data_IF_807186523223
#
_entry.id   IF_807186523223
#
_cell.length_a   1.000
_cell.length_b   1.000
_cell.length_c   1.000
_cell.angle_alpha   90.00
_cell.angle_beta   90.00
_cell.angle_gamma   90.00
#
_symmetry.space_group_name_H-M   'P 1'
#
loop_
_entity.id
_entity.type
_entity.pdbx_description
1 polymer ?
#
# COMPACT_ATOMS: atom_id res chain seq x y z
N UNK A 1 13.09 -15.15 -5.33
CA UNK A 1 12.04 -15.66 -5.88
C UNK A 1 10.64 -15.78 -5.08
N UNK A 2 9.91 -15.26 -5.95
CA UNK A 2 8.57 -15.57 -5.07
C UNK A 2 8.32 -17.03 -4.72
N UNK A 3 7.58 -17.17 -3.32
CA UNK A 3 7.42 -18.59 -2.97
C UNK A 3 5.83 -18.60 -2.80
N UNK A 4 5.42 -20.14 -2.73
CA UNK A 4 4.00 -20.06 -2.97
C UNK A 4 4.02 -21.37 -1.33
N UNK A 5 3.10 -20.64 -0.26
CA UNK A 5 2.96 -21.48 1.15
C UNK A 5 1.71 -21.53 0.96
N UNK A 6 1.51 -22.34 1.86
CA UNK A 6 -0.01 -22.78 3.12
C UNK A 6 0.18 -21.85 4.37
N UNK A 7 -0.10 -20.96 4.28
CA UNK A 7 -0.17 -20.32 5.94
C UNK A 7 -1.21 -20.07 6.19
N UNK A 8 -0.92 -20.49 7.87
CA UNK A 8 -1.66 -21.04 8.82
C UNK A 8 -2.29 -19.22 9.72
N UNK A 9 -3.48 -19.03 9.39
CA UNK A 9 -4.08 -17.75 9.91
C UNK A 9 -3.73 -17.39 11.58
N UNK A 10 -3.07 -16.57 12.01
CA UNK A 10 -2.36 -16.17 13.02
C UNK A 10 -3.62 -15.70 13.52
N UNK A 11 -4.33 -14.70 13.13
CA UNK A 11 -5.18 -14.02 13.96
C UNK A 11 -6.12 -13.01 12.67
N UNK A 12 -7.36 -12.81 13.14
CA UNK A 12 -7.88 -11.71 12.27
C UNK A 12 -8.31 -11.14 13.11
N UNK A 13 -7.97 -10.08 13.49
CA UNK A 13 -8.43 -8.41 14.40
C UNK A 13 -9.38 -7.56 13.26
N UNK A 14 -10.63 -7.82 13.71
CA UNK A 14 -11.87 -6.86 13.32
C UNK A 14 -11.46 -5.48 13.84
N UNK A 15 -11.43 -4.19 13.03
CA UNK A 15 -10.81 -2.98 12.90
C UNK A 15 -13.04 -2.18 12.97
N UNK A 16 -13.53 -2.92 12.26
CA UNK A 16 -14.81 -2.50 12.09
C UNK A 16 -16.01 -3.43 11.09
N UNK A 17 -16.99 -2.81 10.48
CA UNK A 17 -17.66 -3.74 10.17
C UNK A 17 -17.49 -4.14 8.74
N UNK A 18 -16.27 -3.36 8.32
CA UNK A 18 -15.55 -3.41 6.77
C UNK A 18 -14.39 -3.89 6.72
N UNK A 19 -13.43 -3.37 7.79
CA UNK A 19 -12.49 -3.76 8.06
C UNK A 19 -11.58 -4.95 8.86
N UNK A 20 -10.51 -5.56 8.71
CA UNK A 20 -9.76 -6.33 9.55
C UNK A 20 -8.47 -6.53 9.33
N UNK A 21 -7.47 -6.83 10.26
CA UNK A 21 -5.94 -6.84 10.04
C UNK A 21 -6.04 -8.76 10.40
N UNK A 22 -5.41 -9.18 8.74
CA UNK A 22 -5.80 -10.84 9.32
C UNK A 22 -3.44 -11.20 9.03
N UNK A 23 -3.20 -11.66 10.14
CA UNK A 23 -1.99 -12.06 10.13
C UNK A 23 -2.39 -13.58 9.85
N UNK A 24 -1.06 -13.89 9.44
CA UNK A 24 -0.51 -15.08 8.34
C UNK A 24 0.73 -15.88 8.52
N UNK A 25 1.59 -16.85 9.13
CA UNK A 25 2.44 -17.66 9.35
C UNK A 25 2.79 -17.59 8.46
N UNK A 26 3.66 -17.00 7.51
CA UNK A 26 4.63 -16.93 6.25
C UNK A 26 5.92 -16.51 6.53
N UNK A 27 6.55 -17.25 7.36
CA UNK A 27 7.94 -16.69 7.77
C UNK A 27 8.95 -16.55 6.18
N UNK A 28 9.08 -17.34 5.49
CA UNK A 28 9.78 -17.57 4.51
C UNK A 28 9.00 -16.20 2.85
N UNK A 29 7.92 -15.83 3.13
CA UNK A 29 7.35 -14.67 2.56
C UNK A 29 7.42 -12.99 3.38
N UNK A 30 8.08 -13.02 4.49
CA UNK A 30 7.59 -12.29 4.99
C UNK A 30 9.59 -11.71 5.20
N UNK A 31 10.70 -13.42 4.78
CA UNK A 31 12.11 -12.63 4.92
C UNK A 31 12.69 -12.06 3.36
N UNK A 32 11.51 -11.94 2.39
CA UNK A 32 11.54 -11.87 1.10
C UNK A 32 11.28 -10.58 0.98
N UNK A 33 10.16 -10.17 1.68
CA UNK A 33 9.35 -8.84 1.41
C UNK A 33 10.16 -7.87 1.68
N UNK A 34 9.74 -7.05 0.53
CA UNK A 34 9.85 -5.40 0.88
C UNK A 34 9.10 -4.27 0.43
N UNK A 35 9.20 -3.21 1.21
CA UNK A 35 8.24 -2.04 1.02
C UNK A 35 7.23 -2.16 0.07
N UNK A 36 5.84 -2.21 -0.07
CA UNK A 36 4.84 -1.48 -1.25
C UNK A 36 5.08 -2.53 -1.59
N UNK A 37 5.74 -4.15 -1.47
CA UNK A 37 5.10 -5.43 -2.64
C UNK A 37 4.06 -6.04 -2.22
N UNK A 38 4.01 -7.02 -2.45
CA UNK A 38 1.77 -7.35 -2.29
C UNK A 38 2.20 -9.18 -2.24
N UNK A 39 0.98 -10.06 -1.73
CA UNK A 39 1.20 -10.67 -2.14
C UNK A 39 -0.53 -11.57 -3.00
N UNK A 40 -0.14 -12.59 -2.94
CA UNK A 40 -1.60 -13.09 -3.71
C UNK A 40 -2.49 -14.22 -3.13
N UNK A 41 -3.59 -13.73 -2.25
CA UNK A 41 -3.93 -15.00 -1.55
C UNK A 41 -5.21 -15.47 -2.04
N UNK A 42 -5.38 -16.65 -1.49
CA UNK A 42 -6.66 -17.73 -2.35
C UNK A 42 -7.19 -18.07 -1.17
N UNK A 43 -8.51 -16.75 -0.88
CA UNK A 43 -9.39 -16.71 0.26
C UNK A 43 -9.44 -17.92 0.78
N UNK A 44 -10.12 -19.29 0.15
CA UNK A 44 -11.13 -20.10 0.53
C UNK A 44 -10.42 -21.33 -0.16
N UNK A 45 -10.58 -22.60 0.43
CA UNK A 45 -9.84 -23.85 0.17
C UNK A 45 -11.06 -24.56 -1.43
N UNK A 46 -12.13 -24.03 -1.68
CA UNK A 46 -12.77 -24.79 -2.43
C UNK A 46 -12.75 -23.89 -4.25
N UNK A 47 -13.71 -24.43 -5.21
CA UNK A 47 -13.46 -23.35 -6.51
C UNK A 47 -13.52 -22.19 -6.56
N UNK A 48 -14.29 -21.80 -5.32
CA UNK A 48 -14.81 -20.02 -5.39
C UNK A 48 -14.32 -19.51 -3.97
N UNK A 49 -14.10 -18.46 -4.28
CA UNK A 49 -13.82 -17.58 -6.10
C UNK A 49 -12.26 -18.87 -6.59
N UNK A 50 -12.42 -18.69 -7.82
CA UNK A 50 -11.13 -19.65 -8.13
C UNK A 50 -9.76 -18.96 -8.30
N UNK A 51 -9.82 -17.47 -8.26
CA UNK A 51 -9.02 -16.60 -8.30
C UNK A 51 -8.52 -16.29 -7.31
N UNK A 52 -6.94 -15.99 -6.64
CA UNK A 52 -6.06 -14.92 -5.74
C UNK A 52 -6.97 -13.50 -5.76
N UNK A 53 -6.50 -13.14 -4.57
CA UNK A 53 -7.07 -11.80 -4.51
C UNK A 53 -5.74 -11.06 -4.43
N UNK A 54 -4.40 -9.82 -4.94
CA UNK A 54 -3.63 -9.31 -4.25
C UNK A 54 -4.15 -8.29 -3.02
N UNK A 55 -2.89 -8.55 -1.91
CA UNK A 55 -2.92 -7.69 -0.88
C UNK A 55 -1.71 -7.03 -0.64
N UNK A 56 -1.41 -6.08 -0.29
CA UNK A 56 -0.51 -4.88 -0.07
C UNK A 56 0.05 -5.92 1.51
N UNK A 57 1.54 -5.99 1.38
CA UNK A 57 1.73 -6.60 2.84
C UNK A 57 1.52 -5.52 3.62
N UNK A 58 1.23 -5.70 4.76
CA UNK A 58 0.87 -4.40 5.77
C UNK A 58 2.15 -4.34 6.74
N UNK A 59 2.10 -5.49 7.41
CA UNK A 59 3.10 -5.44 8.26
C UNK A 59 4.34 -6.97 7.87
N UNK A 60 5.40 -6.84 8.58
CA UNK A 60 6.58 -8.17 8.86
C UNK A 60 6.25 -8.22 10.22
N UNK A 61 5.82 -9.65 10.49
CA UNK A 61 5.45 -9.81 11.87
C UNK A 61 7.10 -10.74 12.63
N UNK A 62 6.84 -10.58 13.82
CA UNK A 62 8.07 -10.93 14.55
C UNK A 62 7.64 -11.31 15.76
N UNK A 63 8.47 -12.27 16.47
CA UNK A 63 8.62 -13.05 17.70
C UNK A 63 9.08 -11.99 18.71
N UNK A 64 9.37 -12.12 20.32
CA UNK A 64 9.44 -11.47 21.03
C UNK A 64 10.98 -11.22 20.93
N UNK A 65 11.84 -12.45 20.30
CA UNK A 65 13.10 -12.44 19.86
C UNK A 65 13.55 -11.97 18.90
N UNK A 66 12.25 -10.88 17.84
CA UNK A 66 13.19 -10.69 16.82
C UNK A 66 12.89 -11.54 15.28
N UNK A 67 12.58 -13.08 15.92
CA UNK A 67 12.67 -13.62 14.60
C UNK A 67 10.85 -13.68 13.43
N UNK A 68 11.44 -14.08 12.57
CA UNK A 68 10.54 -13.47 11.78
C UNK A 68 9.20 -14.50 11.66
N UNK A 69 7.94 -14.23 11.83
CA UNK A 69 7.11 -15.43 11.85
C UNK A 69 5.88 -15.15 10.96
N UNK A 70 6.27 -14.18 10.27
CA UNK A 70 4.85 -14.05 9.02
C UNK A 70 4.73 -12.45 8.47
N UNK A 71 3.65 -12.15 8.31
CA UNK A 71 3.34 -11.23 7.70
C UNK A 71 1.46 -10.65 7.99
N UNK A 72 1.11 -9.17 7.71
CA UNK A 72 -0.44 -9.35 8.20
C UNK A 72 -0.88 -8.14 6.96
N UNK A 73 -1.85 -8.49 6.51
CA UNK A 73 -3.13 -7.83 5.59
C UNK A 73 -4.09 -7.05 6.34
N UNK A 74 -3.62 -6.04 5.59
CA UNK A 74 -4.92 -5.21 5.91
C UNK A 74 -6.78 -5.20 4.42
N UNK A 75 -7.38 -5.79 5.46
CA UNK A 75 -8.57 -6.23 4.56
C UNK A 75 -9.25 -5.57 4.59
N UNK A 76 -10.16 -4.93 3.52
CA UNK A 76 -11.19 -4.03 3.53
C UNK A 76 -12.34 -5.09 2.66
N UNK A 77 -13.96 -5.55 3.60
CA UNK A 77 -14.86 -6.28 2.98
C UNK A 77 -15.80 -5.52 1.51
N UNK A 78 -15.37 -5.74 0.28
CA UNK A 78 -15.83 -5.32 -0.74
C UNK A 78 -16.65 -6.34 -1.40
N UNK A 79 -16.16 -7.52 -1.66
CA UNK A 79 -16.45 -8.72 -2.42
C UNK A 79 -16.29 -9.95 -1.98
N UNK A 80 -16.87 -11.15 -2.76
CA UNK A 80 -16.53 -12.29 -2.37
C UNK A 80 -15.32 -12.78 -1.48
N UNK A 81 -14.57 -12.35 -2.40
CA UNK A 81 -13.21 -13.29 -1.66
C UNK A 81 -12.53 -12.22 -0.64
N UNK A 82 -12.94 -11.02 -0.51
CA UNK A 82 -12.04 -10.14 1.18
C UNK A 82 -13.45 -9.85 1.95
N UNK A 83 -14.48 -10.53 1.32
CA UNK A 83 -16.02 -10.98 2.75
C UNK A 83 -15.10 -13.02 3.50
N UNK A 84 -14.77 -13.24 2.33
CA UNK A 84 -13.86 -14.71 3.14
C UNK A 84 -12.64 -14.26 3.99
N UNK A 85 -12.23 -13.94 3.32
CA UNK A 85 -11.19 -13.89 4.37
C UNK A 85 -11.40 -12.28 5.70
N UNK A 86 -12.93 -11.95 5.63
CA UNK A 86 -12.60 -11.74 7.04
C UNK A 86 -13.95 -11.67 7.47
N UNK A 87 -13.92 -13.17 7.12
CA UNK A 87 -14.65 -14.39 8.52
C UNK A 87 -13.70 -15.54 8.78
N UNK A 88 -12.45 -14.85 8.11
CA UNK A 88 -11.40 -16.38 8.36
C UNK A 88 -11.43 -16.70 9.75
N UNK A 89 -11.03 -17.91 10.12
CA UNK A 89 -10.78 -18.32 11.70
C UNK A 89 -9.52 -18.25 11.49
N UNK A 90 -8.31 -17.95 13.02
CA UNK A 90 -7.14 -18.19 13.50
C UNK A 90 -7.19 -20.18 13.07
N UNK A 91 -6.20 -20.39 13.03
CA UNK A 91 -5.98 -21.69 12.65
C UNK A 91 -6.36 -22.09 11.12
N UNK A 92 -7.03 -21.78 10.16
CA UNK A 92 -7.38 -22.28 9.02
C UNK A 92 -6.01 -21.78 8.08
N UNK A 93 -6.22 -22.63 7.03
CA UNK A 93 -5.01 -22.64 6.19
C UNK A 93 -5.74 -21.71 4.99
N UNK A 94 -4.26 -20.84 4.30
CA UNK A 94 -4.59 -19.56 3.14
C UNK A 94 -3.66 -19.95 2.50
N UNK A 95 -3.50 -20.36 1.00
CA UNK A 95 -2.61 -20.49 0.02
C UNK A 95 -2.21 -18.64 -0.29
N UNK A 96 -0.99 -18.50 -0.03
CA UNK A 96 -0.46 -17.44 -0.23
C UNK A 96 1.09 -17.38 -0.97
N UNK A 97 0.55 -17.19 -1.84
CA UNK A 97 2.24 -16.99 -2.87
C UNK A 97 2.57 -14.99 -2.54
N UNK A 98 4.20 -15.14 -2.62
CA UNK A 98 4.94 -13.57 -2.81
C UNK A 98 6.20 -14.02 -2.12
N UNK A 99 6.72 -12.72 -1.86
CA UNK A 99 6.54 -11.56 -2.11
C UNK A 99 6.23 -11.35 -3.36
N UNK A 100 5.17 -10.62 -4.21
CA UNK A 100 5.16 -10.00 -5.54
C UNK A 100 5.57 -8.56 -5.70
N UNK A 101 5.95 -7.99 -7.17
CA UNK A 101 5.81 -6.77 -7.70
C UNK A 101 7.16 -5.84 -7.35
N UNK A 102 7.40 -5.14 -7.74
CA UNK A 102 8.49 -4.34 -7.59
C UNK A 102 7.84 -3.58 -6.01
N UNK A 103 9.18 -3.15 -5.07
CA UNK A 103 8.72 -2.47 -4.13
C UNK A 103 9.40 -1.04 -4.32
N UNK A 104 8.67 -0.05 -2.96
CA UNK A 104 9.07 0.89 -3.02
C UNK A 104 10.81 1.51 -2.88
N UNK A 105 11.02 2.11 -3.06
CA UNK A 105 12.79 2.74 -2.93
C UNK A 105 12.32 3.84 -1.64
N UNK A 106 13.33 3.29 -0.61
CA UNK A 106 13.07 4.52 0.48
C UNK A 106 14.43 5.30 0.43
N UNK A 107 14.43 6.63 0.46
CA UNK A 107 15.08 7.44 0.64
C UNK A 107 15.95 7.62 1.62
N UNK A 108 17.49 8.30 1.66
CA UNK A 108 18.17 8.51 2.88
C UNK A 108 18.20 9.92 3.13
N UNK A 109 18.41 10.45 4.53
CA UNK A 109 18.45 11.77 4.87
C UNK A 109 19.48 12.20 3.79
N UNK A 110 19.69 14.04 3.28
CA UNK A 110 18.62 14.52 3.63
C UNK A 110 17.51 14.77 3.15
N UNK A 111 16.85 13.60 2.32
CA UNK A 111 15.81 13.73 1.38
C UNK A 111 14.75 13.81 2.77
N UNK A 112 13.47 14.15 2.51
CA UNK A 112 12.46 13.90 3.42
C UNK A 112 11.53 12.79 2.52
N UNK A 113 10.60 12.04 3.57
CA UNK A 113 10.09 11.06 2.99
C UNK A 113 7.99 11.76 3.51
N UNK A 114 7.26 11.82 2.31
CA UNK A 114 5.93 12.14 2.70
C UNK A 114 4.99 10.96 2.03
N UNK A 115 4.42 10.16 2.76
CA UNK A 115 3.25 9.00 2.63
C UNK A 115 2.31 9.70 2.37
N UNK A 116 1.41 9.08 1.55
CA UNK A 116 0.09 10.13 1.13
C UNK A 116 -0.52 8.54 1.22
N UNK A 117 -1.85 8.51 1.89
CA UNK A 117 -2.73 7.47 2.05
C UNK A 117 -4.14 7.97 1.98
N UNK A 118 -5.00 7.10 1.32
CA UNK A 118 -6.38 7.25 0.71
C UNK A 118 -7.36 6.01 1.20
N UNK A 119 -7.78 5.57 2.90
CA UNK A 119 -8.67 4.31 2.73
C UNK A 119 -7.30 3.34 3.11
N UNK A 120 -7.76 2.48 2.73
CA UNK A 120 -7.06 0.83 2.17
C UNK A 120 -5.22 1.13 1.89
N UNK A 121 -5.19 1.76 1.27
CA UNK A 121 -4.17 2.62 0.79
C UNK A 121 -3.12 2.81 1.99
N UNK A 122 -3.60 3.05 2.87
CA UNK A 122 -2.59 2.88 4.33
C UNK A 122 -2.07 1.47 4.22
N UNK A 123 -2.14 0.44 3.51
CA UNK A 123 -1.51 -0.97 3.79
C UNK A 123 -0.26 -0.68 3.29
N UNK A 124 0.58 -0.12 2.30
CA UNK A 124 2.21 -0.43 1.84
C UNK A 124 2.87 0.74 2.73
N UNK A 125 2.05 1.16 4.14
CA UNK A 125 3.39 2.05 4.10
C UNK A 125 3.91 1.80 5.55
N UNK A 126 2.94 0.25 6.14
CA UNK A 126 3.91 0.72 7.64
C UNK A 126 5.38 -0.10 7.30
N UNK A 127 5.51 -0.84 6.56
CA UNK A 127 6.39 -1.50 6.24
C UNK A 127 7.88 -0.61 5.22
N UNK A 128 7.31 0.76 4.72
CA UNK A 128 8.26 1.46 4.57
C UNK A 128 8.60 2.59 5.50
N UNK A 129 7.37 2.85 6.48
CA UNK A 129 7.93 3.29 7.63
C UNK A 129 9.45 3.15 8.08
N UNK A 130 9.16 2.17 9.01
CA UNK A 130 9.82 0.60 9.13
C UNK A 130 11.03 0.93 8.58
N UNK A 131 11.48 1.07 7.40
CA UNK A 131 12.65 0.76 6.08
C UNK A 131 12.89 2.21 6.68
N UNK A 132 12.44 3.45 6.35
CA UNK A 132 12.80 4.88 6.59
C UNK A 132 13.38 5.20 7.53
N UNK A 133 12.86 4.92 8.92
CA UNK A 133 12.96 4.94 10.71
C UNK A 133 14.33 4.46 11.00
N UNK A 134 14.84 2.95 10.06
CA UNK A 134 15.60 2.47 9.54
C UNK A 134 17.13 3.01 9.06
N UNK A 135 16.76 3.99 8.23
CA UNK A 135 17.39 5.12 7.76
C UNK A 135 17.98 6.33 8.62
N UNK A 136 16.71 6.17 8.83
CA UNK A 136 17.27 7.79 10.10
C UNK A 136 16.15 9.41 8.91
N UNK A 137 15.61 8.71 8.38
CA UNK A 137 14.45 9.68 7.26
C UNK A 137 13.62 10.35 7.70
N UNK A 138 13.08 11.49 8.02
CA UNK A 138 12.47 12.74 8.35
C UNK A 138 11.04 11.65 7.47
N UNK A 139 9.82 11.47 8.07
CA UNK A 139 8.92 11.24 7.55
C UNK A 139 7.96 11.45 8.37
N UNK A 140 6.91 11.91 7.26
CA UNK A 140 5.34 12.39 7.21
C UNK A 140 4.30 11.45 7.01
N UNK A 141 3.20 11.23 7.28
CA UNK A 141 1.94 10.85 6.78
C UNK A 141 0.75 11.82 6.59
N UNK A 142 0.60 11.95 5.53
CA UNK A 142 -1.04 12.43 5.34
C UNK A 142 -2.02 11.21 4.62
N UNK A 143 -3.03 10.72 6.07
CA UNK A 143 -4.01 10.22 5.96
C UNK A 143 -5.47 10.22 5.67
N UNK A 144 -6.37 10.56 4.86
CA UNK A 144 -7.55 10.50 4.31
C UNK A 144 -8.49 9.40 4.26
N UNK A 145 -9.66 9.66 5.09
CA UNK A 145 -10.56 8.96 5.05
C UNK A 145 -11.86 9.69 4.76
N UNK A 146 -13.19 8.69 4.41
CA UNK A 146 -14.06 9.46 4.23
C UNK A 146 -14.79 10.00 5.80
N UNK A 147 -14.66 9.09 6.78
CA UNK A 147 -15.10 9.33 8.00
C UNK A 147 -14.11 9.29 9.61
N UNK A 148 -13.83 9.35 10.64
CA UNK A 148 -13.27 9.13 11.53
C UNK A 148 -12.73 7.96 12.19
N UNK A 149 -14.16 7.31 11.88
CA UNK A 149 -14.14 5.98 12.42
C UNK A 149 -13.65 4.86 11.14
N UNK A 150 -13.48 5.52 9.75
CA UNK A 150 -11.74 4.86 9.01
C UNK A 150 -10.74 5.23 8.93
N UNK A 151 -10.17 5.59 9.74
CA UNK A 151 -8.72 5.91 10.05
C UNK A 151 -8.17 4.92 10.90
N UNK A 152 -7.16 3.79 10.64
CA UNK A 152 -7.17 2.97 11.28
C UNK A 152 -5.69 3.20 11.72
N UNK A 153 -5.05 2.11 12.56
CA UNK A 153 -3.65 2.20 12.78
C UNK A 153 -2.93 3.38 12.93
N UNK A 154 -3.39 4.86 13.15
CA UNK A 154 -2.42 5.90 13.08
C UNK A 154 -1.47 5.40 14.42
N UNK A 155 -1.54 4.93 15.62
CA UNK A 155 -0.98 4.90 16.75
C UNK A 155 0.51 3.84 16.19
N UNK A 156 0.30 3.41 15.05
CA UNK A 156 1.34 2.54 14.77
C UNK A 156 2.01 3.37 14.11
N UNK A 157 1.93 4.20 13.22
CA UNK A 157 2.68 5.10 12.67
C UNK A 157 3.42 6.23 13.52
N UNK A 158 2.97 7.01 14.57
CA UNK A 158 2.84 7.54 15.77
C UNK A 158 4.52 6.84 16.49
N UNK A 159 3.95 5.35 17.18
CA UNK A 159 5.28 4.79 17.55
C UNK A 159 6.43 4.39 16.68
N UNK A 160 6.46 4.35 15.17
CA UNK A 160 7.26 4.78 14.41
C UNK A 160 8.32 6.12 13.95
N UNK A 161 7.71 7.03 14.74
CA UNK A 161 8.12 8.11 14.63
C UNK A 161 7.63 8.90 13.66
N UNK A 162 6.51 8.61 12.54
CA UNK A 162 5.80 9.61 11.78
C UNK A 162 4.94 10.36 12.44
N UNK A 163 5.32 11.54 11.62
CA UNK A 163 4.06 12.48 11.86
C UNK A 163 2.83 12.44 11.04
N UNK A 164 1.70 12.65 11.46
CA UNK A 164 0.43 12.28 10.76
C UNK A 164 -0.57 13.36 11.06
N UNK A 165 -0.31 13.58 9.72
CA UNK A 165 -1.78 14.59 9.56
C UNK A 165 -2.91 13.67 8.69
N UNK A 166 -3.93 14.12 9.71
CA UNK A 166 -5.01 13.43 9.12
C UNK A 166 -5.97 14.70 8.44
N UNK A 167 -7.02 13.95 7.25
CA UNK A 167 -8.18 14.43 6.74
C UNK A 167 -9.43 13.49 6.69
N UNK A 168 -10.76 13.86 7.22
CA UNK A 168 -11.66 13.10 6.73
C UNK A 168 -13.11 14.20 6.21
N UNK A 169 -13.22 13.33 5.15
CA UNK A 169 -14.66 13.96 4.38
C UNK A 169 -15.66 14.67 5.28
N UNK A 170 -15.94 14.05 6.00
CA UNK A 170 -17.00 14.73 7.05
C UNK A 170 -16.31 15.23 8.27
N UNK A 171 -15.16 15.77 8.30
CA UNK A 171 -14.49 16.60 9.36
C UNK A 171 -14.43 16.42 10.74
N UNK A 172 -14.63 14.55 11.05
CA UNK A 172 -14.91 13.74 12.01
C UNK A 172 -13.30 13.56 12.83
N UNK A 173 -12.31 14.21 11.97
CA UNK A 173 -11.12 13.86 12.34
C UNK A 173 -9.85 14.72 11.49
N UNK A 174 -9.05 15.45 12.34
CA UNK A 174 -8.30 16.16 11.05
C UNK A 174 -8.66 17.17 10.53
N UNK A 175 -8.44 17.37 9.62
CA UNK A 175 -8.79 18.36 8.49
C UNK A 175 -10.35 18.06 8.06
N UNK A 176 -10.79 19.10 7.56
CA UNK A 176 -11.82 18.56 6.89
C UNK A 176 -11.87 18.45 5.46
N UNK A 177 -12.15 17.66 4.90
CA UNK A 177 -12.10 17.33 3.16
C UNK A 177 -11.24 16.35 2.72
N UNK A 178 -10.54 16.37 1.47
CA UNK A 178 -9.76 15.35 0.99
C UNK A 178 -8.37 15.66 1.71
N UNK A 179 -7.73 14.52 1.40
CA UNK A 179 -5.97 14.68 2.12
C UNK A 179 -5.38 15.75 1.43
N UNK A 180 -5.47 15.98 0.03
CA UNK A 180 -4.97 17.08 -0.88
C UNK A 180 -4.75 18.48 -0.17
N UNK A 181 -5.87 18.19 0.63
CA UNK A 181 -5.61 19.58 1.38
C UNK A 181 -4.72 20.32 2.08
N UNK A 182 -4.30 19.33 3.34
CA UNK A 182 -3.01 19.30 3.81
C UNK A 182 -1.90 19.14 3.37
N UNK A 183 -2.27 18.57 2.37
CA UNK A 183 -0.75 18.67 1.70
C UNK A 183 -0.47 19.59 0.93
N UNK A 184 -0.90 20.21 0.01
CA UNK A 184 -0.85 21.33 -0.37
C UNK A 184 -0.48 22.67 0.34
N UNK A 185 -0.85 22.49 1.86
CA UNK A 185 -0.64 23.61 2.75
C UNK A 185 0.58 23.10 3.30
N UNK A 186 0.80 21.96 3.18
CA UNK A 186 2.24 21.72 3.42
C UNK A 186 3.55 21.76 2.36
N UNK A 187 2.93 21.03 1.25
CA UNK A 187 3.73 21.50 -0.04
C UNK A 187 4.10 23.43 -0.26
N UNK A 188 3.30 24.24 0.24
CA UNK A 188 3.28 25.52 0.19
C UNK A 188 4.46 26.03 1.32
N UNK A 189 4.36 25.31 2.39
CA UNK A 189 5.37 25.83 3.24
C UNK A 189 6.94 25.03 3.46
N UNK A 190 7.05 24.31 2.73
CA UNK A 190 7.65 23.52 2.55
C UNK A 190 9.06 24.60 1.76
N UNK A 191 10.41 24.16 2.14
CA UNK A 191 11.31 25.12 1.20
C UNK A 191 11.46 24.86 0.24
N UNK A 192 11.77 25.25 -0.97
CA UNK A 192 12.14 24.43 -2.31
C UNK A 192 13.44 24.61 -2.11
N UNK A 193 14.63 24.21 -1.44
CA UNK A 193 15.36 23.70 -1.32
C UNK A 193 15.40 21.97 -0.86
N UNK A 194 14.39 21.54 0.04
CA UNK A 194 13.71 20.24 -0.10
C UNK A 194 13.83 19.49 -0.77
N UNK A 195 14.67 18.83 -0.70
CA UNK A 195 14.78 17.05 -1.65
C UNK A 195 13.77 16.30 -0.86
N UNK A 196 12.47 16.01 -1.58
CA UNK A 196 11.15 15.48 -1.21
C UNK A 196 11.03 14.42 -2.00
N UNK A 197 10.35 13.00 -1.29
CA UNK A 197 10.57 12.12 -1.95
C UNK A 197 8.33 11.67 -1.62
N UNK A 198 7.49 11.47 -2.45
CA UNK A 198 6.23 11.44 -2.23
C UNK A 198 5.98 10.27 -2.56
N UNK A 199 5.56 9.24 -1.77
CA UNK A 199 4.71 7.80 -1.50
C UNK A 199 3.18 7.82 -1.61
N UNK A 200 3.08 7.14 -2.35
CA UNK A 200 1.58 7.23 -2.55
C UNK A 200 0.75 6.43 -3.11
N UNK A 201 -0.15 5.80 -2.38
CA UNK A 201 -1.55 4.55 -2.62
C UNK A 201 -3.02 4.71 -2.13
N UNK A 202 -3.92 4.89 -2.86
CA UNK A 202 -5.39 4.68 -2.75
C UNK A 202 -6.06 5.19 -4.39
N UNK A 203 -7.10 5.62 -3.51
CA UNK A 203 -8.16 6.01 -4.74
C UNK A 203 -7.03 6.48 -6.52
N UNK A 204 -7.61 6.22 -7.18
CA UNK A 204 -6.75 6.99 -8.29
C UNK A 204 -7.11 8.37 -8.82
N UNK A 205 -8.08 8.69 -8.40
CA UNK A 205 -8.30 9.97 -8.55
C UNK A 205 -7.37 10.85 -7.50
N UNK A 206 -7.41 10.11 -6.33
CA UNK A 206 -6.43 10.76 -5.42
C UNK A 206 -4.91 10.52 -5.59
N UNK A 207 -4.62 9.57 -6.17
CA UNK A 207 -3.14 9.56 -6.52
C UNK A 207 -2.63 10.55 -7.99
N UNK A 208 -3.45 10.39 -8.78
CA UNK A 208 -3.61 11.58 -9.79
C UNK A 208 -3.53 12.89 -9.29
N UNK A 209 -4.12 13.26 -8.56
CA UNK A 209 -4.03 14.69 -8.19
C UNK A 209 -2.86 14.98 -7.06
N UNK A 210 -2.39 14.05 -6.33
CA UNK A 210 -0.91 13.99 -5.98
C UNK A 210 0.39 14.03 -6.86
N UNK A 211 0.09 13.40 -7.78
CA UNK A 211 1.21 12.91 -9.41
C UNK A 211 1.09 14.41 -9.45
N UNK A 212 0.25 15.55 -9.95
CA UNK A 212 0.28 16.83 -10.52
C UNK A 212 0.64 17.62 -9.33
N UNK A 213 0.59 17.50 -8.13
CA UNK A 213 0.93 18.47 -7.01
C UNK A 213 2.67 18.09 -6.96
N UNK A 214 2.41 16.76 -6.54
CA UNK A 214 4.74 16.42 -6.90
C UNK A 214 5.08 16.97 -8.32
N UNK A 215 4.90 17.09 -9.68
CA UNK A 215 5.16 17.68 -10.73
C UNK A 215 5.30 18.97 -10.49
N UNK A 216 4.46 19.75 -9.94
CA UNK A 216 4.45 21.33 -9.90
C UNK A 216 5.09 21.82 -8.88
N UNK A 217 5.89 21.30 -8.01
CA UNK A 217 6.55 21.82 -6.65
C UNK A 217 8.01 21.02 -6.88
N UNK A 218 8.59 20.14 -8.14
CA UNK A 218 9.82 20.31 -9.01
C UNK A 218 10.28 18.63 -7.87
N UNK A 219 8.86 17.61 -7.23
CA UNK A 219 9.18 16.41 -6.13
C UNK A 219 9.39 15.86 -7.04
N UNK A 220 9.49 14.36 -6.58
CA UNK A 220 9.30 12.91 -7.66
C UNK A 220 8.21 12.01 -6.32
N UNK A 221 7.35 11.40 -7.16
CA UNK A 221 6.40 10.77 -6.50
C UNK A 221 6.28 9.29 -7.02
N UNK A 222 6.37 8.37 -6.25
CA UNK A 222 5.86 6.63 -6.27
C UNK A 222 4.52 6.41 -5.96
N UNK A 223 3.86 5.65 -7.32
CA UNK A 223 2.35 5.55 -6.76
C UNK A 223 2.32 3.99 -6.65
N UNK A 224 1.75 3.63 -5.66
CA UNK A 224 1.32 2.20 -6.12
C UNK A 224 0.14 1.71 -6.41
N UNK A 225 -0.54 1.55 -7.84
CA UNK A 225 -1.03 1.16 -8.15
C UNK A 225 -2.29 0.12 -7.68
N UNK A 226 -3.42 0.58 -7.33
CA UNK A 226 -4.35 -0.86 -6.97
C UNK A 226 -5.17 -1.52 -8.60
N UNK A 227 -5.16 -2.58 -9.45
CA UNK A 227 -5.10 -3.29 -9.91
C UNK A 227 -5.76 -4.48 -10.22
N UNK A 228 -6.60 -5.17 -10.92
CA UNK A 228 -7.47 -6.25 -10.88
C UNK A 228 -6.59 -7.22 -11.57
N UNK A 229 -5.98 -8.28 -10.03
CA UNK A 229 -5.32 -8.94 -10.49
C UNK A 229 -5.87 -10.40 -10.67
N UNK A 230 -5.32 -11.82 -12.14
CA UNK A 230 -5.68 -12.96 -12.03
C UNK A 230 -4.76 -13.44 -11.44
N UNK A 231 -3.45 -13.68 -11.51
CA UNK A 231 -2.56 -14.14 -11.46
C UNK A 231 -1.28 -14.25 -11.05
N UNK A 232 -0.84 -12.54 -10.30
CA UNK A 232 -0.17 -11.91 -10.35
C UNK A 232 1.71 -12.42 -10.82
N UNK A 233 1.36 -13.15 -11.85
CA UNK A 233 2.46 -13.77 -11.99
C UNK A 233 2.82 -13.24 -14.01
N UNK A 234 2.36 -12.11 -14.39
CA UNK A 234 2.34 -11.92 -15.27
C UNK A 234 1.61 -12.39 -16.57
N UNK A 235 1.21 -13.96 -16.36
CA UNK A 235 0.57 -15.00 -17.61
C UNK A 235 -0.41 -14.21 -18.00
N UNK A 236 -1.83 -13.70 -17.24
CA UNK A 236 -3.31 -13.37 -17.40
C UNK A 236 -3.52 -12.17 -18.44
N UNK A 237 -2.67 -11.01 -17.77
CA UNK A 237 -2.59 -9.59 -18.61
C UNK A 237 -3.85 -9.16 -17.64
N UNK A 238 -4.37 -9.52 -16.84
CA UNK A 238 -5.83 -8.56 -16.18
C UNK A 238 -5.30 -7.49 -15.69
N UNK A 239 -4.30 -7.30 -15.36
CA UNK A 239 -3.42 -6.03 -14.57
C UNK A 239 -2.70 -4.75 -15.75
N UNK A 240 -3.24 -5.44 -16.78
CA UNK A 240 -2.20 -4.12 -17.72
C UNK A 240 -2.51 -2.71 -17.74
N UNK A 241 -1.43 -1.82 -17.41
CA UNK A 241 -1.47 -0.37 -17.39
C UNK A 241 -0.59 0.09 -18.55
N UNK A 242 -1.63 1.55 -18.67
CA UNK A 242 -0.70 2.50 -20.08
C UNK A 242 0.83 3.50 -19.45
N UNK A 243 2.05 2.65 -19.20
CA UNK A 243 3.24 3.99 -19.00
C UNK A 243 4.04 4.21 -20.00
N UNK A 244 4.66 5.54 -19.68
CA UNK A 244 5.96 5.88 -20.45
C UNK A 244 7.17 5.03 -20.06
N UNK A 245 7.78 4.62 -21.45
CA UNK A 245 8.79 4.08 -20.87
C UNK A 245 9.59 4.84 -20.93
N UNK A 246 11.21 5.15 -20.59
CA UNK A 246 11.82 6.04 -19.93
C UNK A 246 12.82 7.10 -21.23
N UNK A 247 11.89 6.48 -22.71
CA UNK A 247 11.87 7.50 -24.06
C UNK A 247 10.64 8.34 -23.97
N UNK A 248 10.01 8.10 -23.16
CA UNK A 248 8.68 9.08 -23.10
C UNK A 248 7.40 8.24 -24.29
N UNK A 249 8.16 7.33 -24.74
CA UNK A 249 6.82 6.76 -25.41
C UNK A 249 5.66 5.56 -24.76
N UNK A 250 4.25 5.70 -25.00
CA UNK A 250 3.22 5.07 -24.11
C UNK A 250 3.41 3.32 -24.75
N UNK A 251 3.78 2.78 -23.67
CA UNK A 251 3.33 1.07 -24.10
C UNK A 251 2.59 0.86 -22.65
N UNK A 252 2.37 -0.33 -23.25
CA UNK A 252 1.36 -1.08 -21.85
C UNK A 252 2.30 -2.00 -21.25
N UNK A 253 2.41 -2.00 -20.07
CA UNK A 253 3.19 -2.93 -18.71
C UNK A 253 2.02 -3.58 -17.53
N UNK A 254 2.48 -4.72 -16.90
CA UNK A 254 1.89 -5.56 -15.87
C UNK A 254 1.80 -5.34 -15.03
N UNK A 255 1.18 -4.33 -14.17
CA UNK A 255 1.29 -3.94 -12.52
C UNK A 255 1.83 -4.79 -11.73
N UNK A 256 1.51 -6.74 -11.95
CA UNK A 256 1.77 -7.59 -11.47
C UNK A 256 4.02 -7.73 -11.10
N UNK A 257 4.16 -7.22 -12.35
CA UNK A 257 5.84 -7.25 -12.26
C UNK A 257 6.26 -5.92 -12.83
N UNK A 258 5.61 -5.28 -13.51
CA UNK A 258 6.54 -3.81 -13.42
C UNK A 258 6.00 -2.66 -12.48
N UNK A 259 4.83 -3.35 -11.95
CA UNK A 259 4.41 -2.40 -10.61
C UNK A 259 4.66 -3.55 -9.32
N UNK A 260 3.57 -3.17 -8.47
CA UNK A 260 2.35 -2.19 -8.13
C UNK A 260 3.06 -0.66 -8.69
N UNK A 261 4.47 -0.33 -7.34
CA UNK A 261 5.00 0.73 -7.52
C UNK A 261 5.54 1.20 -8.90
N UNK A 262 5.54 1.88 -9.49
CA UNK A 262 5.89 3.19 -10.31
C UNK A 262 6.26 4.47 -10.11
N UNK A 263 6.95 5.45 -10.72
CA UNK A 263 7.31 6.36 -10.73
C UNK A 263 5.75 7.35 -11.36
N UNK A 264 5.45 8.13 -10.76
CA UNK A 264 4.08 8.76 -11.28
C UNK A 264 4.28 9.06 -12.50
N UNK A 265 5.32 10.10 -12.71
CA UNK A 265 5.51 11.13 -14.31
C UNK A 265 5.16 9.59 -15.22
N UNK A 266 5.61 8.30 -15.03
CA UNK A 266 5.19 7.56 -15.48
C UNK A 266 3.96 7.41 -16.27
N UNK A 267 2.82 7.11 -15.11
CA UNK A 267 1.62 6.84 -15.81
C UNK A 267 1.02 7.63 -16.33
N UNK A 268 0.15 6.97 -17.53
CA UNK A 268 -0.98 7.60 -18.25
C UNK A 268 -2.41 7.64 -17.35
N UNK A 269 -2.38 8.46 -16.85
CA UNK A 269 -3.48 9.02 -15.71
C UNK A 269 -4.83 8.66 -16.43
N UNK A 270 -4.76 9.34 -17.45
CA UNK A 270 -6.52 9.35 -18.66
C UNK A 270 -6.65 7.93 -19.43
N UNK A 271 -5.67 7.02 -18.94
CA UNK A 271 -5.95 5.60 -19.50
C UNK A 271 -6.34 4.78 -18.61
N UNK A 272 -6.17 4.53 -17.39
CA UNK A 272 -6.52 4.20 -16.02
C UNK A 272 -7.91 4.32 -16.43
N UNK A 273 -8.85 2.90 -16.13
CA UNK A 273 -9.75 2.72 -15.95
C UNK A 273 -10.41 3.28 -14.54
N UNK A 274 -11.78 4.13 -14.32
CA UNK A 274 -12.24 4.12 -13.16
C UNK A 274 -13.31 3.18 -12.40
#
# INVERSE_FOLDING_TARGET
MPVDVDAVVISNTRLSEEYSVVALAAPTVAALARPGQFVMIKPGRGGDPLLRRPFSIFEILRDEHGALTGLSLLNKRIGVGTGLLYEVEPGARIACLGPLGRPFEPVDPPAEAWMVAGGVGLAPFVTLAEALRARGTTTRLFYGARRASELYSIDRFEHLGVDPVLATEDGGRGAKGLVTGPLDAALDAAPATLDLRLYVCGPTPMMRAVAARAAAHGGRGDVSLEQVMGCGLGGCYSCVVLARDPSGTPHFVRSCLDGPVFDADRILWDALAH
#
